data_IF_131485572669
#
_entry.id   IF_131485572669
#
_cell.length_a   1.000
_cell.length_b   1.000
_cell.length_c   1.000
_cell.angle_alpha   90.00
_cell.angle_beta   90.00
_cell.angle_gamma   90.00
#
_symmetry.space_group_name_H-M   'P 1'
#
loop_
_entity.id
_entity.type
_entity.pdbx_description
1 polymer ?
#
# COMPACT_ATOMS: atom_id res chain seq x y z
N UNK A 1 20.03 -0.90 4.31
CA UNK A 1 20.02 0.82 3.33
C UNK A 1 19.57 1.25 2.15
N UNK A 2 19.30 0.68 1.39
CA UNK A 2 18.85 1.53 0.20
C UNK A 2 17.41 1.69 -0.17
N UNK A 3 16.84 1.03 0.78
CA UNK A 3 14.98 1.06 1.33
C UNK A 3 14.89 2.29 1.94
N UNK A 4 15.96 2.23 3.02
CA UNK A 4 15.51 3.52 3.89
C UNK A 4 15.97 4.62 3.26
N UNK A 5 17.06 4.76 2.66
CA UNK A 5 17.55 5.81 1.95
C UNK A 5 16.24 6.36 0.58
N UNK A 6 16.05 5.56 0.29
CA UNK A 6 14.58 5.88 -0.74
C UNK A 6 13.52 6.52 -0.26
N UNK A 7 13.25 5.27 1.36
CA UNK A 7 12.14 6.65 2.18
C UNK A 7 12.62 8.21 1.77
N UNK A 8 13.97 7.98 2.73
CA UNK A 8 14.00 9.25 2.96
C UNK A 8 13.84 10.41 1.82
N UNK A 9 14.68 9.97 0.99
CA UNK A 9 15.11 10.62 -0.76
C UNK A 9 13.57 11.26 -0.93
N UNK A 10 13.05 10.01 -1.53
CA UNK A 10 12.01 10.12 -2.30
C UNK A 10 10.89 10.37 -1.61
N UNK A 11 10.31 9.72 -0.53
CA UNK A 11 8.91 9.71 0.48
C UNK A 11 8.09 8.85 0.01
N UNK A 12 7.03 8.49 0.50
CA UNK A 12 5.67 7.74 0.22
C UNK A 12 4.57 8.81 -1.10
N UNK A 13 4.36 7.97 -1.81
CA UNK A 13 3.03 8.55 -2.43
C UNK A 13 1.62 8.07 -1.70
N UNK A 14 1.67 8.52 -0.73
CA UNK A 14 0.49 8.41 0.23
C UNK A 14 -1.03 8.22 -0.63
N UNK A 15 -1.76 7.48 -0.53
CA UNK A 15 -3.53 7.68 -1.18
C UNK A 15 -4.50 8.67 -0.42
N UNK A 16 -5.79 8.71 -0.61
CA UNK A 16 -6.40 9.47 -0.03
C UNK A 16 -6.60 9.02 1.34
N UNK A 17 -7.04 7.44 1.60
CA UNK A 17 -6.80 6.61 2.81
C UNK A 17 -5.86 7.84 3.75
N UNK A 18 -4.81 8.54 3.61
CA UNK A 18 -3.78 8.47 4.33
C UNK A 18 -4.07 10.39 4.34
N UNK A 19 -4.11 10.89 3.78
CA UNK A 19 -3.67 12.18 3.49
C UNK A 19 -5.41 13.00 3.47
N UNK A 20 -6.50 12.26 2.97
CA UNK A 20 -7.84 12.81 2.52
C UNK A 20 -7.96 13.82 1.35
N UNK A 21 -9.17 13.68 0.89
CA UNK A 21 -9.16 14.36 -0.11
C UNK A 21 -10.44 13.83 -1.09
N UNK A 22 -10.75 14.19 -2.58
CA UNK A 22 -11.53 14.10 -3.29
C UNK A 22 -10.80 12.16 -4.67
N UNK A 23 -11.26 11.21 -4.28
CA UNK A 23 -10.69 10.75 -5.63
C UNK A 23 -11.96 10.40 -6.76
N UNK A 24 -12.07 10.42 -7.93
CA UNK A 24 -12.86 10.33 -8.95
C UNK A 24 -12.24 9.13 -9.69
N UNK A 25 -12.68 8.11 -10.34
CA UNK A 25 -12.33 7.38 -11.42
C UNK A 25 -13.55 7.35 -12.72
N UNK A 26 -13.09 7.84 -13.71
CA UNK A 26 -13.99 8.48 -14.79
C UNK A 26 -13.67 7.11 -16.21
N UNK A 27 -15.01 6.69 -17.02
CA UNK A 27 -14.49 6.12 -17.93
C UNK A 27 -14.98 6.86 -19.31
N UNK A 28 -14.26 7.09 -20.23
CA UNK A 28 -14.96 7.71 -21.66
C UNK A 28 -15.15 6.32 -23.02
N UNK A 29 -15.64 7.17 -23.94
CA UNK A 29 -16.11 6.34 -24.69
C UNK A 29 -14.92 6.26 -25.40
N UNK A 30 -13.85 6.84 -25.73
CA UNK A 30 -12.23 7.02 -26.54
C UNK A 30 -11.46 7.04 -25.63
N UNK A 31 -10.16 6.76 -26.07
CA UNK A 31 -8.74 7.18 -25.55
C UNK A 31 -9.58 8.43 -24.41
N UNK A 32 -8.91 9.20 -23.71
CA UNK A 32 -8.80 9.98 -22.78
C UNK A 32 -8.26 10.89 -23.05
N UNK A 33 -8.40 12.33 -23.11
CA UNK A 33 -7.18 13.48 -23.31
C UNK A 33 -6.99 13.92 -22.37
N UNK A 34 -6.10 13.30 -21.52
CA UNK A 34 -5.67 13.87 -19.82
C UNK A 34 -5.40 15.43 -19.58
N UNK A 35 -4.81 16.12 -20.78
CA UNK A 35 -4.40 17.19 -21.42
C UNK A 35 -6.01 18.44 -21.29
N UNK A 36 -7.02 17.96 -21.70
CA UNK A 36 -8.30 18.90 -21.90
C UNK A 36 -8.70 18.26 -20.40
N UNK A 37 -9.16 17.21 -20.29
CA UNK A 37 -9.31 16.99 -18.91
C UNK A 37 -8.82 17.71 -17.45
N UNK A 38 -7.15 17.96 -17.64
CA UNK A 38 -6.54 18.51 -16.26
C UNK A 38 -6.91 20.42 -16.76
N UNK A 39 -6.92 20.69 -18.01
CA UNK A 39 -7.62 21.97 -18.59
C UNK A 39 -8.82 22.20 -18.14
N UNK A 40 -9.78 21.57 -17.92
CA UNK A 40 -11.18 21.65 -17.81
C UNK A 40 -10.86 22.04 -16.31
N UNK A 41 -10.38 21.03 -15.41
CA UNK A 41 -10.49 20.91 -14.17
C UNK A 41 -9.67 22.25 -13.24
N UNK A 42 -8.67 23.01 -14.42
CA UNK A 42 -7.86 24.04 -13.49
C UNK A 42 -8.38 25.09 -13.65
N UNK A 43 -10.10 25.35 -14.46
CA UNK A 43 -10.67 26.59 -14.22
C UNK A 43 -11.42 26.87 -12.67
N UNK A 44 -11.34 25.23 -11.93
CA UNK A 44 -11.81 25.23 -10.64
C UNK A 44 -10.85 25.20 -9.75
N UNK A 45 -10.10 26.25 -10.27
CA UNK A 45 -8.82 26.81 -8.97
C UNK A 45 -8.66 25.72 -8.07
N UNK A 46 -8.57 24.22 -8.22
CA UNK A 46 -8.32 23.22 -6.78
C UNK A 46 -7.19 23.12 -5.84
N UNK A 47 -6.76 23.45 -6.55
CA UNK A 47 -4.63 23.57 -6.22
C UNK A 47 -4.62 22.52 -7.27
N UNK A 48 -3.78 20.91 -6.04
CA UNK A 48 -2.87 20.36 -6.94
C UNK A 48 -4.33 19.37 -7.20
N UNK A 49 -4.51 19.03 -8.36
CA UNK A 49 -4.83 18.29 -9.67
C UNK A 49 -4.11 16.99 -10.20
N UNK A 50 -4.13 16.03 -9.48
CA UNK A 50 -3.22 15.21 -10.62
C UNK A 50 -4.76 14.07 -11.37
N UNK A 51 -4.25 14.28 -12.65
CA UNK A 51 -4.73 13.63 -13.47
C UNK A 51 -4.25 12.32 -14.46
N UNK A 52 -4.35 10.93 -14.12
CA UNK A 52 -3.59 10.40 -14.85
C UNK A 52 -4.26 8.70 -15.16
N UNK A 53 -3.71 8.09 -16.33
CA UNK A 53 -4.56 6.83 -16.90
C UNK A 53 -4.57 5.95 -15.70
N UNK A 54 -5.77 5.01 -15.57
CA UNK A 54 -5.70 4.19 -14.35
C UNK A 54 -6.20 2.58 -15.22
N UNK A 55 -5.42 1.86 -15.82
CA UNK A 55 -5.52 1.03 -16.54
C UNK A 55 -5.66 0.46 -17.89
N UNK A 56 -6.81 1.15 -18.47
CA UNK A 56 -7.28 0.91 -19.82
C UNK A 56 -6.87 2.58 -20.24
N UNK A 57 -6.73 2.80 -21.61
CA UNK A 57 -6.34 4.46 -22.33
C UNK A 57 -7.66 5.06 -22.14
N UNK A 58 -8.94 4.88 -21.88
CA UNK A 58 -10.35 4.77 -21.60
C UNK A 58 -10.48 5.24 -19.97
N UNK A 59 -9.57 4.90 -19.12
CA UNK A 59 -10.14 5.19 -18.10
C UNK A 59 -9.18 5.94 -17.22
N UNK A 60 -9.63 7.21 -16.30
CA UNK A 60 -9.04 8.18 -15.76
C UNK A 60 -9.27 8.34 -14.53
N UNK A 61 -8.44 8.20 -13.66
CA UNK A 61 -7.91 8.51 -12.23
C UNK A 61 -7.65 10.09 -11.74
N UNK A 62 -8.51 10.57 -11.64
CA UNK A 62 -8.56 12.30 -10.78
C UNK A 62 -8.39 12.16 -9.39
N UNK A 63 -7.75 12.54 -8.94
CA UNK A 63 -7.11 13.01 -7.47
C UNK A 63 -6.79 14.55 -7.23
N UNK A 64 -7.23 15.13 -5.97
CA UNK A 64 -7.98 16.30 -5.54
C UNK A 64 -6.98 15.83 -3.84
N UNK A 65 -6.08 16.84 -3.63
CA UNK A 65 -5.63 17.09 -2.01
C UNK A 65 -7.28 17.64 -1.39
N UNK A 66 -6.43 17.46 0.10
CA UNK A 66 -8.07 18.29 0.87
C UNK A 66 -7.95 19.59 0.64
N UNK A 67 -9.02 20.40 0.91
CA UNK A 67 -9.34 21.88 0.26
C UNK A 67 -9.75 22.12 2.32
N UNK A 68 -9.42 23.27 2.57
CA UNK A 68 -10.37 23.84 3.70
C UNK A 68 -11.38 24.50 3.38
N UNK A 69 -12.56 23.70 4.38
CA UNK A 69 -13.64 24.85 4.61
C UNK A 69 -13.26 26.14 3.82
N UNK A 70 -12.91 27.10 4.32
CA UNK A 70 -12.89 28.29 3.32
C UNK A 70 -12.44 28.40 1.81
N UNK A 71 -11.86 27.52 1.52
CA UNK A 71 -11.53 27.26 -0.29
C UNK A 71 -12.41 26.11 -0.50
N UNK A 72 -13.36 25.74 -0.21
CA UNK A 72 -14.96 25.04 -0.98
C UNK A 72 -15.68 26.03 -0.68
N UNK A 73 -15.85 26.93 0.32
CA UNK A 73 -16.86 28.29 0.34
C UNK A 73 -16.24 28.95 -1.03
N UNK A 74 -14.84 28.82 -1.14
CA UNK A 74 -14.78 29.71 -2.62
C UNK A 74 -15.02 29.50 -3.63
N UNK A 75 -15.13 27.83 -3.97
CA UNK A 75 -14.85 26.80 -4.81
C UNK A 75 -16.27 27.03 -5.30
N UNK A 76 -17.37 27.05 -4.32
CA UNK A 76 -19.12 27.36 -4.52
C UNK A 76 -19.45 28.49 -5.09
N UNK A 77 -18.73 29.62 -4.91
CA UNK A 77 -18.80 31.16 -5.29
C UNK A 77 -18.38 31.27 -6.79
N UNK A 78 -17.03 30.31 -6.87
CA UNK A 78 -16.75 30.34 -8.99
C UNK A 78 -17.54 29.21 -9.54
N UNK A 79 -18.18 28.11 -8.79
CA UNK A 79 -19.14 27.20 -9.66
C UNK A 79 -20.59 28.12 -9.91
N UNK A 80 -20.94 29.24 -9.21
CA UNK A 80 -22.00 29.98 -9.52
C UNK A 80 -21.61 30.86 -10.55
N UNK A 81 -20.39 31.34 -10.90
CA UNK A 81 -19.73 32.21 -11.79
C UNK A 81 -19.72 31.81 -13.05
N UNK A 82 -19.34 30.36 -12.70
CA UNK A 82 -18.96 29.31 -14.13
C UNK A 82 -20.75 28.90 -14.56
N UNK A 83 -21.32 29.15 -14.00
CA UNK A 83 -23.17 28.61 -13.92
C UNK A 83 -22.82 26.99 -14.13
N UNK A 84 -21.88 25.98 -13.66
CA UNK A 84 -22.08 24.93 -13.62
C UNK A 84 -23.66 24.09 -13.13
N UNK A 85 -23.60 23.39 -13.86
CA UNK A 85 -25.30 22.61 -13.17
C UNK A 85 -24.59 21.54 -12.29
N UNK A 86 -24.86 22.16 -10.71
CA UNK A 86 -24.65 20.97 -9.17
C UNK A 86 -25.70 21.01 -8.86
N UNK A 87 -25.99 20.33 -7.90
CA UNK A 87 -27.24 20.22 -7.19
C UNK A 87 -27.05 21.32 -5.70
N UNK A 88 -28.57 21.59 -5.48
CA UNK A 88 -28.28 22.98 -5.15
C UNK A 88 -28.06 22.59 -3.66
N UNK A 89 -27.56 21.35 -3.25
CA UNK A 89 -26.85 21.05 -1.74
C UNK A 89 -25.58 21.32 -1.75
N UNK A 90 -24.59 21.11 -2.92
CA UNK A 90 -23.28 21.50 -3.28
C UNK A 90 -23.45 22.78 -3.50
N UNK A 91 -24.37 23.67 -4.00
CA UNK A 91 -23.82 25.06 -4.15
C UNK A 91 -24.48 26.21 -3.27
N UNK A 92 -25.38 25.35 -2.27
CA UNK A 92 -26.30 26.97 -1.57
C UNK A 92 -25.98 26.36 0.23
N UNK A 93 -25.91 24.76 0.23
CA UNK A 93 -25.57 24.62 1.92
C UNK A 93 -24.39 24.78 2.38
N UNK A 94 -24.43 25.01 3.80
CA UNK A 94 -23.18 25.88 4.54
C UNK A 94 -22.08 24.92 4.70
N UNK A 95 -20.91 24.89 4.59
CA UNK A 95 -19.72 24.08 4.25
C UNK A 95 -19.27 24.79 5.80
N UNK A 96 -19.56 23.59 6.64
CA UNK A 96 -18.73 23.73 8.22
C UNK A 96 -18.20 22.73 8.52
N UNK A 97 -17.46 21.66 7.64
CA UNK A 97 -16.49 20.50 8.06
C UNK A 97 -15.76 20.31 6.84
N UNK A 98 -14.89 19.43 6.93
CA UNK A 98 -13.83 18.77 6.09
C UNK A 98 -14.64 18.32 5.03
N UNK A 99 -15.57 16.92 5.64
CA UNK A 99 -16.60 16.40 4.79
C UNK A 99 -17.46 17.01 3.53
N UNK A 100 -18.04 18.21 4.43
CA UNK A 100 -18.75 18.85 3.71
C UNK A 100 -18.47 19.72 2.49
N UNK A 101 -16.88 19.84 2.95
CA UNK A 101 -15.99 20.58 2.09
C UNK A 101 -15.24 19.83 0.75
N UNK A 102 -15.29 18.45 0.86
CA UNK A 102 -14.71 17.65 -0.22
C UNK A 102 -16.18 17.03 -0.67
N UNK A 103 -17.28 17.19 -0.16
CA UNK A 103 -18.13 16.83 -1.14
C UNK A 103 -18.48 17.94 -1.86
N UNK A 104 -18.17 19.37 -1.78
CA UNK A 104 -18.21 20.59 -2.78
C UNK A 104 -17.37 20.11 -3.91
N UNK A 105 -16.01 19.77 -3.51
CA UNK A 105 -14.71 19.25 -4.45
C UNK A 105 -15.84 18.30 -5.63
N UNK A 106 -16.26 17.31 -5.02
CA UNK A 106 -16.73 16.30 -5.92
C UNK A 106 -17.93 16.63 -6.60
N UNK A 107 -18.71 17.57 -5.90
CA UNK A 107 -19.99 18.18 -6.97
C UNK A 107 -18.87 19.28 -7.99
N UNK A 108 -18.30 20.05 -7.84
CA UNK A 108 -17.99 20.65 -8.61
C UNK A 108 -17.17 20.05 -9.67
N UNK A 109 -16.21 18.90 -9.64
CA UNK A 109 -15.54 18.44 -10.40
C UNK A 109 -16.22 17.50 -11.11
N UNK A 110 -17.71 16.70 -11.18
CA UNK A 110 -18.52 16.29 -11.74
C UNK A 110 -19.58 17.55 -12.42
N UNK A 111 -19.64 18.38 -12.12
CA UNK A 111 -20.64 19.80 -12.98
C UNK A 111 -19.77 20.11 -13.85
N UNK A 112 -18.36 20.43 -13.62
CA UNK A 112 -17.87 20.80 -14.65
C UNK A 112 -17.16 19.78 -15.71
N UNK A 113 -16.87 18.88 -15.47
CA UNK A 113 -17.01 17.41 -16.45
C UNK A 113 -17.86 17.13 -17.08
N UNK A 114 -19.22 17.02 -16.48
CA UNK A 114 -20.48 16.94 -17.48
C UNK A 114 -20.86 18.36 -18.16
N UNK A 115 -20.24 19.40 -18.32
CA UNK A 115 -20.23 20.59 -19.03
C UNK A 115 -19.56 20.36 -20.10
N UNK A 116 -18.42 20.19 -19.89
CA UNK A 116 -17.05 20.18 -21.37
C UNK A 116 -17.07 18.76 -21.91
N UNK A 117 -17.75 17.37 -21.23
CA UNK A 117 -17.20 16.21 -21.90
C UNK A 117 -18.54 15.75 -21.67
N UNK A 118 -19.06 14.80 -22.90
CA UNK A 118 -19.59 14.13 -23.36
C UNK A 118 -19.70 11.99 -22.85
N UNK A 119 -20.31 11.64 -22.47
CA UNK A 119 -20.30 10.22 -22.73
C UNK A 119 -19.07 9.33 -21.48
N UNK A 120 -19.23 10.88 -20.33
CA UNK A 120 -18.12 9.94 -18.99
C UNK A 120 -19.33 9.05 -18.34
N UNK A 121 -18.41 7.77 -17.80
CA UNK A 121 -19.13 6.73 -16.60
C UNK A 121 -17.97 7.36 -15.43
N UNK A 122 -18.99 7.44 -14.65
CA UNK A 122 -18.52 7.50 -13.09
C UNK A 122 -18.22 6.27 -12.31
N UNK A 123 -17.27 5.64 -12.22
CA UNK A 123 -17.07 4.03 -12.16
C UNK A 123 -16.80 4.20 -10.24
N UNK A 124 -16.19 5.13 -9.95
CA UNK A 124 -15.46 5.21 -8.56
C UNK A 124 -15.35 6.50 -8.06
N UNK A 125 -16.05 6.78 -6.81
CA UNK A 125 -16.00 8.33 -6.40
C UNK A 125 -15.87 8.19 -4.76
N UNK A 126 -14.58 8.52 -4.44
CA UNK A 126 -14.40 8.31 -3.19
C UNK A 126 -13.81 9.79 -2.41
N UNK A 127 -14.33 9.87 -1.11
CA UNK A 127 -14.53 11.53 -0.87
C UNK A 127 -13.75 11.11 0.67
N UNK A 128 -12.59 11.58 1.65
CA UNK A 128 -12.21 11.43 3.01
C UNK A 128 -11.94 12.48 3.36
N UNK A 129 -12.57 13.11 4.16
CA UNK A 129 -12.54 14.27 5.98
C UNK A 129 -11.00 14.04 5.87
N UNK A 130 -10.31 15.05 6.63
CA UNK A 130 -9.11 14.61 7.29
C UNK A 130 -8.90 14.01 8.60
N UNK A 131 -10.02 14.34 9.54
CA UNK A 131 -10.36 13.60 10.77
C UNK A 131 -10.49 11.93 10.57
N UNK A 132 -11.19 11.44 9.62
CA UNK A 132 -10.80 10.23 8.93
C UNK A 132 -9.79 9.71 8.77
N UNK A 133 -8.82 10.34 7.69
CA UNK A 133 -7.93 9.94 7.33
C UNK A 133 -6.41 9.92 8.23
N UNK A 134 -6.58 10.70 9.18
CA UNK A 134 -5.78 10.73 10.23
C UNK A 134 -6.09 9.24 11.16
N UNK A 135 -7.29 9.60 11.58
CA UNK A 135 -7.85 7.89 12.25
C UNK A 135 -7.56 7.04 11.74
N UNK A 136 -6.86 6.71 10.07
CA UNK A 136 -7.29 5.18 9.35
C UNK A 136 -5.52 5.45 9.76
N UNK A 137 -4.87 6.48 9.80
CA UNK A 137 -3.71 6.81 9.60
C UNK A 137 -2.88 6.00 10.96
N UNK A 138 -3.42 6.21 11.85
CA UNK A 138 -3.15 5.96 13.08
C UNK A 138 -3.67 4.46 13.43
N UNK A 139 -4.89 4.12 12.79
CA UNK A 139 -5.06 2.87 13.51
C UNK A 139 -4.09 1.73 12.38
N UNK A 140 -4.08 2.14 11.15
CA UNK A 140 -2.92 1.47 10.33
C UNK A 140 -1.22 1.64 10.54
N UNK A 141 -1.14 2.21 11.06
CA UNK A 141 0.24 1.97 12.02
C UNK A 141 0.10 1.30 13.52
N UNK A 142 -0.77 1.74 13.93
CA UNK A 142 -0.71 0.60 15.39
C UNK A 142 -1.04 -0.87 14.60
N UNK A 143 -1.62 -1.39 14.07
CA UNK A 143 -1.74 -2.53 13.78
C UNK A 143 -0.69 -2.90 13.08
N UNK A 144 0.10 -2.67 12.50
CA UNK A 144 1.23 -2.89 11.95
C UNK A 144 2.34 -2.99 12.82
N UNK A 145 2.46 -1.80 13.83
CA UNK A 145 3.32 -2.35 14.99
C UNK A 145 2.39 -3.29 16.30
N UNK A 146 1.41 -3.05 16.23
CA UNK A 146 0.64 -4.45 17.53
C UNK A 146 1.15 -6.17 16.66
N UNK A 147 0.46 -6.06 15.30
CA UNK A 147 1.60 -7.19 14.72
C UNK A 147 2.34 -7.85 14.81
N UNK A 148 3.61 -6.65 14.67
CA UNK A 148 5.31 -6.99 14.84
C UNK A 148 5.47 -7.47 16.15
N UNK A 149 4.70 -6.42 17.50
CA UNK A 149 5.14 -7.18 18.54
C UNK A 149 4.26 -8.37 19.27
N UNK A 150 2.87 -8.92 18.74
CA UNK A 150 2.73 -9.95 19.01
C UNK A 150 3.48 -10.75 17.92
N UNK A 151 3.91 -11.19 16.79
CA UNK A 151 4.69 -11.47 16.31
C UNK A 151 6.09 -12.06 17.22
N UNK A 152 6.36 -11.02 17.54
CA UNK A 152 7.91 -11.02 18.53
C UNK A 152 7.59 -11.95 19.99
N UNK A 153 6.10 -11.71 20.64
CA UNK A 153 5.55 -12.42 21.55
C UNK A 153 5.89 -13.83 21.01
N UNK A 154 4.98 -14.43 20.21
CA UNK A 154 4.43 -15.59 19.66
C UNK A 154 5.78 -16.60 19.71
N UNK A 155 7.00 -15.68 18.79
CA UNK A 155 8.23 -16.58 18.17
C UNK A 155 9.25 -16.67 19.80
N UNK A 156 8.95 -15.60 20.21
CA UNK A 156 9.36 -15.73 22.10
C UNK A 156 9.08 -17.02 22.64
N UNK A 157 7.39 -16.92 22.81
CA UNK A 157 7.16 -18.15 23.52
C UNK A 157 7.32 -20.09 22.70
N UNK A 158 8.01 -19.50 21.59
CA UNK A 158 7.32 -21.31 20.49
C UNK A 158 9.21 -21.36 20.69
N UNK A 159 10.32 -20.52 20.73
CA UNK A 159 11.52 -20.59 20.15
C UNK A 159 12.39 -20.22 21.50
N UNK A 160 13.64 -20.72 21.54
CA UNK A 160 14.86 -19.76 22.59
C UNK A 160 15.11 -18.41 22.01
N UNK A 161 15.41 -17.32 22.92
CA UNK A 161 15.66 -16.13 22.57
C UNK A 161 16.39 -15.59 21.64
N UNK A 162 17.35 -16.44 21.02
CA UNK A 162 18.29 -16.25 19.51
C UNK A 162 17.86 -16.29 19.06
N UNK A 163 16.68 -17.42 18.14
CA UNK A 163 15.87 -17.46 17.38
C UNK A 163 14.70 -16.19 16.96
N UNK A 164 14.32 -15.88 18.46
CA UNK A 164 13.09 -14.54 18.60
C UNK A 164 13.70 -13.63 17.50
N UNK A 165 15.29 -13.00 18.19
CA UNK A 165 15.65 -11.84 17.39
C UNK A 165 16.34 -11.63 16.20
N UNK A 166 16.55 -12.81 15.84
CA UNK A 166 16.82 -13.52 14.40
C UNK A 166 15.20 -13.11 13.68
N UNK A 167 14.40 -14.03 14.00
CA UNK A 167 13.30 -13.76 12.97
C UNK A 167 12.96 -12.40 13.24
N UNK A 168 12.98 -11.52 14.42
CA UNK A 168 11.87 -10.07 14.55
C UNK A 168 12.91 -9.21 13.82
N UNK A 169 14.44 -9.55 13.70
CA UNK A 169 15.22 -8.69 12.55
C UNK A 169 14.87 -9.05 10.92
N UNK A 170 14.62 -10.29 10.72
CA UNK A 170 13.88 -10.63 9.29
C UNK A 170 12.83 -10.12 8.98
N UNK A 171 11.92 -9.58 10.02
CA UNK A 171 10.79 -9.40 9.59
C UNK A 171 11.05 -7.56 9.24
N UNK A 172 11.53 -7.04 10.60
CA UNK A 172 11.97 -5.69 10.34
C UNK A 172 12.36 -5.37 8.86
N UNK A 173 13.12 -6.16 8.23
CA UNK A 173 13.96 -6.12 7.05
C UNK A 173 13.03 -6.29 6.02
N UNK A 174 12.02 -7.17 6.06
CA UNK A 174 11.35 -7.45 5.10
C UNK A 174 10.11 -6.34 4.91
N UNK A 175 9.90 -5.63 6.20
CA UNK A 175 8.58 -4.75 6.46
C UNK A 175 9.45 -3.26 5.69
N UNK A 176 10.50 -2.94 5.78
CA UNK A 176 11.58 -1.89 5.43
C UNK A 176 11.74 -1.85 3.78
N UNK A 177 11.77 -3.26 3.64
CA UNK A 177 11.93 -3.30 2.05
C UNK A 177 11.01 -3.26 1.28
N UNK A 178 9.60 -3.62 1.81
CA UNK A 178 8.15 -3.09 0.92
C UNK A 178 7.82 -1.64 0.77
N UNK A 179 8.80 -1.14 2.65
CA UNK A 179 8.03 0.45 2.22
C UNK A 179 9.37 0.91 0.89
N UNK A 180 10.31 0.47 1.38
CA UNK A 180 11.54 1.03 0.21
C UNK A 180 11.12 0.65 -1.30
N UNK A 181 10.12 -0.38 -1.44
CA UNK A 181 9.50 -0.51 -2.82
C UNK A 181 9.14 0.65 -3.22
N UNK A 182 8.09 0.64 -2.36
CA UNK A 182 6.73 2.06 -2.46
C UNK A 182 7.51 3.05 -2.55
N UNK A 183 8.30 3.26 -1.97
CA UNK A 183 9.70 4.65 -1.95
C UNK A 183 9.95 4.99 -3.48
N UNK A 184 10.59 3.61 -4.30
CA UNK A 184 10.90 4.05 -5.33
C UNK A 184 10.17 3.75 -6.61
N UNK A 185 8.89 2.62 -6.70
CA UNK A 185 7.91 2.84 -7.66
C UNK A 185 7.19 3.86 -7.81
N UNK A 186 6.82 4.61 -6.57
CA UNK A 186 5.35 5.58 -6.08
C UNK A 186 4.05 5.21 -6.33
N UNK A 187 4.42 3.80 -6.34
CA UNK A 187 2.95 3.40 -6.32
C UNK A 187 2.01 3.96 -5.08
N UNK A 188 0.76 4.09 -5.39
CA UNK A 188 -0.17 3.84 -4.30
C UNK A 188 -0.15 3.66 -2.48
N UNK A 189 0.84 4.24 -1.84
CA UNK A 189 0.09 4.04 -0.39
C UNK A 189 -0.63 3.97 0.15
N UNK A 190 -1.89 2.96 0.55
CA UNK A 190 -3.28 3.21 0.92
C UNK A 190 -3.96 2.20 2.10
N UNK A 191 -4.70 1.76 2.43
CA UNK A 191 -5.25 0.93 3.24
C UNK A 191 -5.08 -0.50 3.17
N UNK A 192 -4.93 -0.71 1.65
CA UNK A 192 -4.78 -1.90 0.90
C UNK A 192 -3.12 -2.79 1.14
N UNK A 193 -2.39 -1.33 0.66
CA UNK A 193 -0.99 -1.51 1.08
C UNK A 193 -0.88 -2.05 2.47
N UNK A 194 -1.27 -1.51 3.94
CA UNK A 194 -1.40 -2.05 4.92
C UNK A 194 -1.84 -3.23 5.20
N UNK A 195 -2.61 -3.88 4.64
CA UNK A 195 -3.31 -5.18 4.65
C UNK A 195 -2.32 -5.64 3.71
N UNK A 196 -1.79 -5.81 2.67
CA UNK A 196 -0.67 -6.35 2.09
C UNK A 196 0.67 -6.55 3.25
N UNK A 197 1.15 -5.59 4.03
CA UNK A 197 2.38 -5.52 4.96
C UNK A 197 1.97 -6.61 6.16
N UNK A 198 0.39 -6.45 6.34
CA UNK A 198 0.14 -7.32 7.49
C UNK A 198 0.38 -8.94 6.82
N UNK A 199 -0.21 -9.04 5.32
CA UNK A 199 -0.24 -10.40 4.99
C UNK A 199 1.23 -10.63 4.76
N UNK A 200 2.00 -9.99 4.41
CA UNK A 200 4.02 -10.24 3.89
C UNK A 200 4.18 -10.31 5.64
N UNK A 201 3.60 -10.12 6.52
CA UNK A 201 4.61 -10.12 7.79
C UNK A 201 4.37 -11.37 8.38
N UNK A 202 2.53 -12.31 8.10
CA UNK A 202 2.82 -13.64 8.51
C UNK A 202 3.24 -14.48 7.50
N UNK A 203 3.14 -14.57 6.53
CA UNK A 203 3.95 -15.20 5.53
C UNK A 203 5.61 -15.37 5.41
N UNK A 204 6.41 -14.38 5.77
CA UNK A 204 7.41 -14.20 5.76
C UNK A 204 7.75 -15.22 7.01
N UNK A 205 7.02 -15.08 8.32
CA UNK A 205 7.23 -15.69 9.21
C UNK A 205 6.67 -17.06 9.50
N UNK A 206 5.67 -17.44 9.09
CA UNK A 206 5.36 -19.07 8.32
C UNK A 206 6.81 -19.59 7.60
N UNK A 207 7.63 -19.08 6.79
CA UNK A 207 8.68 -19.60 6.37
C UNK A 207 10.19 -19.96 7.04
N UNK A 208 10.12 -18.65 7.99
CA UNK A 208 10.72 -18.32 9.25
C UNK A 208 10.73 -19.53 9.97
N UNK A 209 9.87 -19.71 10.12
CA UNK A 209 9.41 -20.80 11.34
C UNK A 209 10.00 -22.31 10.83
N UNK A 210 9.45 -22.60 9.64
CA UNK A 210 9.65 -23.97 9.01
C UNK A 210 11.74 -24.14 9.43
N UNK A 211 12.30 -22.76 8.81
CA UNK A 211 13.35 -22.85 8.47
C UNK A 211 14.34 -23.36 10.03
N UNK A 212 13.88 -22.30 11.01
CA UNK A 212 13.99 -22.66 12.70
C UNK A 212 13.99 -23.68 13.20
N UNK A 213 12.78 -24.20 13.08
CA UNK A 213 12.72 -25.78 13.42
C UNK A 213 13.31 -26.50 12.68
N UNK A 214 13.36 -26.61 11.37
CA UNK A 214 14.57 -27.72 11.23
C UNK A 214 15.85 -27.10 11.36
N UNK A 215 16.45 -25.97 11.81
CA UNK A 215 17.78 -25.68 12.16
C UNK A 215 17.70 -26.16 13.82
N UNK A 216 16.80 -25.90 14.60
CA UNK A 216 17.08 -26.61 16.05
C UNK A 216 16.92 -28.03 15.83
N UNK A 217 16.22 -28.85 15.24
CA UNK A 217 16.43 -30.33 14.84
C UNK A 217 17.89 -30.71 14.34
N UNK A 218 18.41 -29.99 13.64
CA UNK A 218 19.47 -30.28 13.12
C UNK A 218 20.83 -29.84 14.52
N UNK A 219 20.85 -28.86 14.88
CA UNK A 219 21.95 -28.31 15.84
C UNK A 219 21.60 -29.50 17.13
N UNK A 220 20.41 -29.83 17.44
CA UNK A 220 20.38 -31.31 18.40
C UNK A 220 21.12 -32.11 17.87
N UNK A 221 20.84 -32.55 16.85
CA UNK A 221 21.45 -34.05 16.13
C UNK A 221 23.05 -34.10 15.58
N UNK A 222 23.33 -33.06 15.50
CA UNK A 222 24.71 -33.04 15.09
C UNK A 222 25.56 -31.80 16.25
N UNK A 223 25.80 -32.07 17.12
CA UNK A 223 26.30 -31.12 18.10
C UNK A 223 28.11 -30.41 18.41
N UNK A 224 28.64 -31.26 17.22
CA UNK A 224 30.27 -31.37 17.03
C UNK A 224 30.40 -30.77 15.77
N UNK A 225 29.90 -30.18 15.17
CA UNK A 225 29.72 -29.76 14.03
C UNK A 225 29.98 -28.44 13.84
N UNK A 226 30.58 -27.27 12.80
CA UNK A 226 30.79 -26.18 12.65
C UNK A 226 29.24 -26.00 12.24
N UNK A 227 28.93 -24.43 13.03
CA UNK A 227 27.58 -24.26 12.98
C UNK A 227 27.43 -23.97 11.45
N UNK A 228 28.08 -23.40 10.51
CA UNK A 228 27.74 -22.82 9.08
C UNK A 228 27.32 -23.81 8.39
N UNK A 229 28.22 -25.81 8.88
CA UNK A 229 27.32 -26.55 8.20
C UNK A 229 26.29 -26.84 8.78
N UNK A 230 25.49 -27.34 9.75
CA UNK A 230 24.38 -27.04 10.61
C UNK A 230 23.57 -26.24 9.89
N UNK A 231 23.82 -24.77 9.63
CA UNK A 231 22.56 -24.64 8.82
C UNK A 231 22.52 -24.61 7.20
N UNK A 232 23.27 -24.60 6.69
CA UNK A 232 23.40 -25.22 5.54
C UNK A 232 22.72 -26.52 4.95
N UNK A 233 23.17 -27.20 6.01
CA UNK A 233 21.96 -28.66 6.03
C UNK A 233 20.91 -28.42 5.93
N UNK A 234 20.34 -27.46 7.08
CA UNK A 234 18.93 -27.15 7.50
C UNK A 234 17.80 -26.54 6.29
N UNK A 235 18.90 -25.86 5.99
CA UNK A 235 18.24 -24.65 4.69
C UNK A 235 18.23 -25.27 3.46
N UNK A 236 19.01 -26.37 2.71
CA UNK A 236 18.93 -27.15 2.15
C UNK A 236 17.98 -28.08 1.92
N UNK A 237 17.57 -29.03 3.50
CA UNK A 237 16.35 -29.47 3.31
C UNK A 237 15.08 -28.79 3.50
N UNK A 238 15.24 -27.32 3.97
CA UNK A 238 14.13 -26.92 3.76
C UNK A 238 13.55 -26.14 2.73
N UNK A 239 14.88 -26.08 1.23
CA UNK A 239 14.55 -24.92 0.12
C UNK A 239 13.37 -25.49 -0.64
N UNK A 240 13.10 -27.21 -1.35
CA UNK A 240 12.46 -27.38 -1.89
C UNK A 240 10.60 -27.15 -1.03
N UNK A 241 10.69 -27.16 -0.28
CA UNK A 241 9.37 -26.61 0.88
C UNK A 241 9.03 -25.31 0.50
N UNK A 242 9.73 -24.60 0.84
CA UNK A 242 10.18 -22.92 0.56
C UNK A 242 9.76 -22.43 -0.65
N UNK A 243 10.47 -23.23 -1.84
CA UNK A 243 10.29 -22.68 -3.28
C UNK A 243 8.84 -23.04 -3.77
N UNK A 244 8.69 -24.21 -3.02
CA UNK A 244 6.88 -24.59 -3.91
C UNK A 244 5.99 -23.64 -3.20
N UNK A 245 5.93 -23.42 -2.26
CA UNK A 245 4.67 -22.65 -1.14
C UNK A 245 4.53 -21.47 -1.47
N UNK A 246 6.38 -20.46 -2.09
CA UNK A 246 6.45 -19.41 -2.03
C UNK A 246 5.98 -19.50 -3.90
N UNK A 247 6.33 -20.22 -5.11
CA UNK A 247 5.95 -20.56 -6.22
C UNK A 247 4.61 -20.45 -6.31
N UNK A 248 3.71 -21.64 -5.53
CA UNK A 248 2.45 -21.91 -5.95
C UNK A 248 1.47 -20.14 -5.57
N UNK A 249 2.04 -19.87 -4.07
CA UNK A 249 1.49 -18.59 -4.20
C UNK A 249 1.27 -17.18 -4.54
N UNK A 250 2.87 -17.21 -5.27
CA UNK A 250 3.14 -16.51 -6.32
C UNK A 250 2.44 -16.22 -7.57
N UNK A 251 2.00 -17.27 -7.86
CA UNK A 251 1.13 -18.01 -9.16
C UNK A 251 0.47 -17.43 -8.78
N UNK A 252 -0.73 -17.70 -7.89
CA UNK A 252 -1.93 -17.28 -7.76
C UNK A 252 -2.31 -15.39 -7.02
N UNK A 253 -1.18 -14.80 -6.88
CA UNK A 253 -1.41 -13.44 -6.76
C UNK A 253 -0.64 -12.83 -8.17
N UNK A 254 -0.20 -13.43 -8.94
CA UNK A 254 0.49 -13.19 -9.98
C UNK A 254 -0.94 -13.05 -11.14
N UNK A 255 -1.52 -14.24 -10.99
CA UNK A 255 -3.11 -14.30 -11.74
C UNK A 255 -4.23 -13.26 -11.28
N UNK A 256 -4.07 -12.63 -10.07
CA UNK A 256 -4.72 -11.65 -9.73
C UNK A 256 -4.23 -9.95 -9.65
N UNK A 257 -2.70 -9.80 -10.05
CA UNK A 257 -2.14 -9.09 -10.87
C UNK A 257 -2.38 -8.80 -12.19
N UNK A 258 -2.72 -9.66 -13.10
CA UNK A 258 -3.20 -9.64 -14.57
C UNK A 258 -4.68 -9.34 -14.68
N UNK A 259 -5.26 -10.32 -14.04
CA UNK A 259 -6.63 -10.10 -13.93
C UNK A 259 -7.77 -9.63 -13.10
N UNK A 260 -7.05 -9.16 -12.21
CA UNK A 260 -7.96 -8.47 -10.85
C UNK A 260 -8.16 -6.98 -11.43
N UNK A 261 -7.90 -6.39 -12.44
CA UNK A 261 -8.28 -5.22 -12.64
C UNK A 261 -7.39 -4.05 -11.49
N UNK A 262 -7.43 -2.60 -12.29
CA UNK A 262 -6.32 -1.46 -11.37
C UNK A 262 -6.69 -1.36 -9.96
N UNK A 263 -7.76 -2.00 -9.60
CA UNK A 263 -8.16 -1.22 -7.76
C UNK A 263 -7.18 -2.31 -7.10
N UNK A 264 -6.93 -3.51 -7.80
CA UNK A 264 -6.12 -4.70 -6.98
C UNK A 264 -4.36 -5.05 -7.32
N UNK A 265 -4.08 -4.35 -8.34
CA UNK A 265 -2.86 -4.54 -9.09
C UNK A 265 -2.04 -3.82 -7.80
N UNK A 266 -1.86 -2.97 -7.09
CA UNK A 266 -0.72 -2.50 -6.23
C UNK A 266 -0.73 -3.23 -4.91
N UNK A 267 -2.14 -3.68 -4.33
CA UNK A 267 -2.18 -4.69 -3.63
C UNK A 267 -1.53 -5.88 -3.93
N UNK A 268 -1.69 -6.25 -5.22
CA UNK A 268 -0.90 -7.86 -5.57
C UNK A 268 0.50 -7.41 -6.24
N UNK A 269 0.95 -6.31 -6.48
CA UNK A 269 2.39 -6.13 -6.71
C UNK A 269 2.92 -6.02 -5.34
N UNK A 270 2.11 -5.15 -4.34
CA UNK A 270 2.72 -5.60 -3.34
C UNK A 270 3.19 -6.71 -2.31
N UNK A 271 2.09 -7.71 -2.49
CA UNK A 271 2.34 -9.33 -2.53
C UNK A 271 3.30 -9.74 -3.20
N UNK A 272 3.54 -9.81 -4.00
CA UNK A 272 4.47 -10.45 -5.33
C UNK A 272 5.39 -9.72 -4.84
N UNK A 273 6.28 -8.77 -4.63
CA UNK A 273 7.36 -8.11 -3.51
C UNK A 273 7.21 -8.75 -2.28
N UNK A 274 6.99 -9.01 -1.86
CA UNK A 274 6.40 -9.29 0.22
C UNK A 274 6.44 -10.92 0.26
N UNK A 275 6.05 -11.56 -1.05
CA UNK A 275 6.68 -12.93 -0.67
C UNK A 275 7.81 -12.95 -1.64
N UNK A 276 8.33 -12.86 -2.55
CA UNK A 276 9.58 -12.53 -2.70
C UNK A 276 10.81 -12.42 -2.09
N UNK A 277 10.69 -11.11 -0.87
CA UNK A 277 11.68 -10.79 -0.44
C UNK A 277 11.67 -11.56 0.76
N UNK A 278 10.36 -11.92 1.55
CA UNK A 278 10.00 -12.73 2.42
C UNK A 278 11.08 -14.33 2.24
N UNK A 279 10.79 -14.84 0.91
CA UNK A 279 11.17 -15.98 0.87
C UNK A 279 12.70 -15.65 0.80
N UNK A 280 13.21 -14.74 0.67
CA UNK A 280 14.81 -14.38 0.03
C UNK A 280 15.04 -14.25 2.04
N UNK A 281 14.46 -13.82 2.58
CA UNK A 281 14.66 -13.21 4.00
C UNK A 281 14.83 -14.51 4.95
N UNK A 282 14.07 -15.31 4.57
CA UNK A 282 13.72 -16.69 5.90
C UNK A 282 15.37 -17.19 5.58
N UNK A 283 15.91 -17.21 4.05
CA UNK A 283 17.10 -18.18 4.23
C UNK A 283 18.16 -17.30 3.75
N UNK A 284 18.41 -15.79 3.85
CA UNK A 284 19.46 -15.43 3.92
C UNK A 284 19.47 -14.06 4.74
N UNK A 285 18.85 -13.86 5.42
CA UNK A 285 18.28 -13.03 6.50
C UNK A 285 18.31 -13.43 7.92
N UNK A 286 17.55 -14.34 8.39
CA UNK A 286 17.27 -14.94 9.56
C UNK A 286 18.03 -16.37 9.83
N UNK A 287 18.37 -17.16 8.77
CA UNK A 287 19.10 -18.33 9.34
C UNK A 287 20.73 -17.70 9.53
N UNK A 288 21.55 -17.04 8.89
CA UNK A 288 22.56 -16.23 9.06
C UNK A 288 22.58 -15.42 10.79
N UNK A 289 22.21 -14.77 10.93
CA UNK A 289 21.76 -13.86 11.65
C UNK A 289 22.09 -14.70 12.91
N UNK A 290 21.23 -16.17 13.29
CA UNK A 290 21.82 -17.50 14.09
C UNK A 290 23.07 -17.75 14.10
N UNK A 291 24.08 -17.33 13.37
CA UNK A 291 25.70 -17.14 13.99
C UNK A 291 26.30 -16.13 14.74
N UNK A 292 25.70 -14.95 14.82
CA UNK A 292 25.78 -13.90 14.93
C UNK A 292 25.52 -13.64 16.70
N UNK A 293 24.25 -14.84 17.26
CA UNK A 293 23.84 -14.97 18.18
C UNK A 293 24.18 -15.89 19.29
N UNK A 294 24.93 -17.02 18.47
CA UNK A 294 26.11 -17.36 19.62
C UNK A 294 24.99 -19.13 19.31
N UNK A 295 24.30 -19.56 18.83
CA UNK A 295 22.93 -20.83 18.71
C UNK A 295 24.17 -21.67 18.74
#
# INVERSE_FOLDING_TARGET
>A
LGSAGAFFGMGLNFGIDFRGGTLIEIGTDEAADLGAIRSSLSELELGDVQVQEFGAPTDVLIRVERITVAEAQALQARMTELQLDAPASILNDAVEDDDSAQQVVRGAIQAQLNADFTGIEYRRLEVLGGQVSEELRVAGTTAVLVALFLMLVYIWFRFEWQYSVGAVLALVHDVVATIGFFAVTQLEFNLSTIAAILTIVGYSMNDTVVVYDRIREKFRKYKTRPTEEVLNMAINKTLSRTILTSGTTLVAIVAMAIIGGPALQGFALALIWGVAIGTYSSIFVAAPLLTLTGS
#
